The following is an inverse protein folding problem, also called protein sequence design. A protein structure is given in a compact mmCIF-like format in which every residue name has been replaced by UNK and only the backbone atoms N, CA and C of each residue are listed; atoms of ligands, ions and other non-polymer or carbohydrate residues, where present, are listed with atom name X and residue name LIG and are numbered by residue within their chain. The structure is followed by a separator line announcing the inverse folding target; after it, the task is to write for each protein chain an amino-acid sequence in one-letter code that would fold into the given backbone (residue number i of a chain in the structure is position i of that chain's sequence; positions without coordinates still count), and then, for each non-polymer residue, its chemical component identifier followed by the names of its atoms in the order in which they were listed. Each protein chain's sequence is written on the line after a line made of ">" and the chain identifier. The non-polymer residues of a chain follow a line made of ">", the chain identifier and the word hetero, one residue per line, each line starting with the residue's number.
data_IF_906750029490
#
_entry.id   IF_906750029490
#
_cell.length_a   1.000
_cell.length_b   1.000
_cell.length_c   1.000
_cell.angle_alpha   90.00
_cell.angle_beta   90.00
_cell.angle_gamma   90.00
#
_symmetry.space_group_name_H-M   'P 1'
#
loop_
_entity.id
_entity.type
_entity.pdbx_description
1 polymer ?
#
# COMPACT_ATOMS: atom_id res chain seq x y z
N UNK A 1 -18.88 9.91 12.40
CA UNK A 1 -17.07 9.90 12.81
C UNK A 1 -16.69 9.95 11.36
N UNK A 2 -15.32 10.39 11.31
CA UNK A 2 -14.76 11.19 10.05
C UNK A 2 -14.24 9.85 9.63
N UNK A 3 -13.88 9.49 8.22
CA UNK A 3 -13.69 8.39 7.66
C UNK A 3 -12.44 8.60 7.51
N UNK A 4 -11.50 7.34 7.54
CA UNK A 4 -10.00 7.43 7.27
C UNK A 4 -9.86 7.57 5.43
N UNK A 5 -10.40 7.36 4.54
CA UNK A 5 -10.62 8.08 3.43
C UNK A 5 -11.67 8.68 2.71
N UNK A 6 -11.60 9.58 2.60
CA UNK A 6 -12.58 9.98 1.91
C UNK A 6 -12.59 10.65 0.27
N UNK A 7 -13.60 10.17 -0.96
CA UNK A 7 -13.49 10.55 -1.56
C UNK A 7 -14.53 11.11 -2.16
N UNK A 8 -14.54 12.26 -2.90
CA UNK A 8 -15.84 13.28 -3.67
C UNK A 8 -15.62 13.31 -5.40
N UNK A 9 -16.76 12.90 -5.57
CA UNK A 9 -16.79 13.60 -7.34
C UNK A 9 -15.37 13.14 -8.41
N UNK A 10 -14.47 11.98 -7.62
CA UNK A 10 -13.15 11.52 -8.10
C UNK A 10 -13.36 11.13 -9.68
N UNK A 11 -12.36 11.90 -10.57
CA UNK A 11 -12.60 11.40 -12.28
C UNK A 11 -10.58 11.61 -12.92
N UNK A 12 -10.50 10.44 -13.55
CA UNK A 12 -9.91 10.46 -13.95
C UNK A 12 -9.28 10.14 -15.82
N UNK A 13 -9.14 11.44 -16.74
CA UNK A 13 -9.05 11.32 -17.71
C UNK A 13 -7.68 11.48 -17.94
N UNK A 14 -7.03 10.33 -19.08
CA UNK A 14 -5.80 10.12 -19.91
C UNK A 14 -5.59 11.24 -20.69
N UNK A 15 -4.42 11.54 -21.01
CA UNK A 15 -4.03 12.38 -22.49
C UNK A 15 -4.31 11.32 -23.82
N UNK A 16 -5.24 11.88 -24.81
CA UNK A 16 -6.02 10.94 -25.50
C UNK A 16 -7.31 10.87 -25.37
N UNK A 17 -8.13 11.42 -24.15
CA UNK A 17 -9.08 11.39 -23.98
C UNK A 17 -9.74 10.08 -23.47
N UNK A 18 -8.97 8.82 -22.91
CA UNK A 18 -9.38 7.39 -21.82
C UNK A 18 -9.82 7.90 -20.71
N UNK A 19 -11.20 8.00 -20.59
CA UNK A 19 -11.49 8.06 -18.91
C UNK A 19 -11.18 6.79 -18.25
N UNK A 20 -10.65 6.61 -17.36
CA UNK A 20 -9.91 5.52 -16.90
C UNK A 20 -10.82 5.51 -15.61
N UNK A 21 -11.74 6.66 -14.75
CA UNK A 21 -12.65 6.51 -13.58
C UNK A 21 -13.72 8.02 -14.25
N UNK A 22 -14.49 7.43 -14.08
CA UNK A 22 -15.70 8.28 -14.57
C UNK A 22 -15.94 9.31 -12.99
N UNK A 23 -16.32 8.61 -12.29
CA UNK A 23 -16.79 9.41 -10.98
C UNK A 23 -16.68 8.66 -10.27
N UNK A 24 -16.15 8.66 -8.87
CA UNK A 24 -16.53 7.96 -8.30
C UNK A 24 -16.26 8.50 -6.31
N UNK A 25 -17.59 8.22 -5.50
CA UNK A 25 -17.96 8.92 -4.03
C UNK A 25 -17.62 7.40 -3.32
N UNK A 26 -16.85 7.72 -2.20
CA UNK A 26 -16.54 6.11 -1.37
C UNK A 26 -16.02 7.03 -0.05
N UNK A 27 -16.20 6.49 1.13
CA UNK A 27 -15.85 6.27 2.49
C UNK A 27 -15.81 5.30 2.84
N UNK A 28 -14.43 5.15 3.70
CA UNK A 28 -13.84 4.23 4.37
C UNK A 28 -13.83 4.43 5.89
N UNK A 29 -14.03 3.91 6.72
CA UNK A 29 -14.48 4.16 7.93
C UNK A 29 -13.16 3.35 8.57
N UNK A 30 -12.48 4.23 9.80
CA UNK A 30 -11.43 3.30 10.16
C UNK A 30 -11.65 2.36 11.15
N UNK A 31 -10.85 1.35 11.26
CA UNK A 31 -10.82 -0.07 11.37
C UNK A 31 -11.29 -1.27 10.68
N UNK A 32 -11.62 -0.62 8.84
CA UNK A 32 -12.38 -1.02 8.17
C UNK A 32 -12.38 -1.86 7.30
N UNK A 33 -12.20 -3.35 6.89
CA UNK A 33 -11.60 -3.83 5.91
C UNK A 33 -12.57 -3.51 4.43
N UNK A 34 -12.03 -2.71 3.57
CA UNK A 34 -13.06 -2.35 1.92
C UNK A 34 -12.34 -3.39 0.88
N UNK A 35 -12.72 -3.96 0.28
CA UNK A 35 -12.64 -4.88 -0.65
C UNK A 35 -13.25 -4.11 -2.28
N UNK A 36 -12.08 -4.04 -2.55
CA UNK A 36 -12.74 -3.62 -4.46
C UNK A 36 -12.75 -4.13 -5.43
N UNK A 37 -13.53 -4.53 -5.64
CA UNK A 37 -14.06 -5.48 -6.38
C UNK A 37 -14.53 -5.19 -8.30
N UNK A 38 -14.41 -5.70 -8.94
CA UNK A 38 -14.67 -5.63 -10.42
C UNK A 38 -13.78 -6.08 -11.40
N UNK A 39 -14.28 -5.92 -13.02
CA UNK A 39 -13.04 -6.79 -13.87
C UNK A 39 -12.24 -6.65 -14.18
N UNK A 40 -11.13 -6.92 -15.08
CA UNK A 40 -9.85 -5.76 -15.72
C UNK A 40 -10.43 -4.75 -16.39
N UNK A 41 -9.36 -3.38 -15.96
CA UNK A 41 -9.89 -2.34 -16.77
C UNK A 41 -11.07 -1.27 -16.07
N UNK A 42 -11.73 -1.47 -14.91
CA UNK A 42 -12.57 -0.86 -13.96
C UNK A 42 -12.50 -0.07 -13.29
N UNK A 43 -11.24 0.58 -13.61
CA UNK A 43 -10.27 1.79 -12.35
C UNK A 43 -9.65 1.81 -11.11
N UNK A 44 -9.70 0.13 -10.92
CA UNK A 44 -9.32 -0.25 -9.70
C UNK A 44 -7.65 0.09 -9.28
N UNK A 45 -7.09 -0.04 -10.10
CA UNK A 45 -5.89 0.49 -9.99
C UNK A 45 -5.48 1.77 -10.06
N UNK A 46 -6.05 2.52 -11.00
CA UNK A 46 -6.28 3.88 -11.38
C UNK A 46 -6.67 4.53 -10.25
N UNK A 47 -7.65 3.90 -9.44
CA UNK A 47 -8.20 4.69 -7.79
C UNK A 47 -7.37 4.63 -6.86
N UNK A 48 -6.85 3.64 -6.73
CA UNK A 48 -5.41 3.12 -6.29
C UNK A 48 -4.60 3.93 -5.95
N UNK A 49 -4.15 4.13 -7.45
CA UNK A 49 -2.95 4.91 -7.58
C UNK A 49 -3.31 6.24 -7.38
N UNK A 50 -4.68 6.98 -7.40
CA UNK A 50 -4.57 8.36 -7.15
C UNK A 50 -4.69 8.32 -5.89
N UNK A 51 -5.47 7.57 -4.68
CA UNK A 51 -5.36 7.78 -3.39
C UNK A 51 -3.50 7.61 -2.55
N UNK A 52 -2.95 6.67 -3.26
CA UNK A 52 -1.62 6.86 -2.98
C UNK A 52 -0.73 8.04 -3.49
N UNK A 53 -1.34 8.82 -4.08
CA UNK A 53 -0.62 10.13 -4.92
C UNK A 53 0.59 9.64 -5.88
N UNK A 54 -0.21 8.53 -6.83
CA UNK A 54 0.90 8.30 -7.21
C UNK A 54 0.44 8.78 -9.23
N UNK A 55 -0.53 9.04 -9.27
CA UNK A 55 -1.45 9.94 -10.18
C UNK A 55 -2.73 10.66 -9.43
N UNK A 56 -2.37 12.03 -10.48
CA UNK A 56 -3.19 13.13 -10.07
C UNK A 56 -4.33 12.46 -10.44
N UNK A 57 -5.40 13.47 -9.88
CA UNK A 57 -6.93 13.02 -10.50
C UNK A 57 -7.02 14.33 -11.57
N UNK A 58 -8.14 13.79 -12.44
CA UNK A 58 -8.34 14.98 -13.34
C UNK A 58 -9.33 16.00 -12.43
N UNK A 59 -10.37 15.44 -11.93
CA UNK A 59 -11.16 16.28 -10.68
C UNK A 59 -11.63 15.74 -9.71
N UNK A 60 -12.24 16.44 -8.93
CA UNK A 60 -12.56 15.59 -7.43
C UNK A 60 -11.58 15.52 -6.42
N UNK A 61 -11.95 15.31 -4.74
CA UNK A 61 -10.91 15.42 -4.08
C UNK A 61 -11.01 13.64 -2.98
N UNK A 62 -9.74 13.72 -2.84
CA UNK A 62 -9.31 12.52 -2.10
C UNK A 62 -8.79 12.99 -0.69
N UNK A 63 -9.25 12.39 0.66
CA UNK A 63 -8.15 12.67 1.97
C UNK A 63 -8.32 11.17 2.33
N UNK A 64 -6.94 11.51 3.01
CA UNK A 64 -6.32 10.42 3.77
C UNK A 64 -6.09 10.73 4.53
N UNK A 65 -6.64 10.00 5.83
CA UNK A 65 -6.63 10.51 7.40
C UNK A 65 -6.76 11.61 7.65
N UNK A 66 -7.37 12.51 6.89
CA UNK A 66 -7.78 13.95 6.96
C UNK A 66 -6.72 14.90 6.32
N UNK A 67 -5.94 14.18 5.67
CA UNK A 67 -4.89 15.02 4.70
C UNK A 67 -5.34 15.29 3.39
N UNK A 68 -5.26 16.01 2.63
CA UNK A 68 -5.75 16.17 0.93
C UNK A 68 -4.46 15.61 0.76
N UNK A 69 -4.65 14.39 -0.98
CA UNK A 69 -3.54 13.98 -1.30
C UNK A 69 -2.27 15.08 -2.28
N UNK A 70 -3.31 15.71 -2.64
CA UNK A 70 -2.66 16.52 -3.89
C UNK A 70 -1.85 17.81 -2.84
N UNK A 71 -2.95 18.38 -2.13
CA UNK A 71 -2.46 19.81 -1.21
C UNK A 71 -1.29 18.94 0.29
N UNK A 72 -1.74 18.23 0.76
CA UNK A 72 -1.29 17.57 1.94
C UNK A 72 -0.17 16.38 1.59
N UNK A 73 0.33 16.49 0.62
CA UNK A 73 0.86 14.82 -0.54
C UNK A 73 1.66 13.99 0.70
N UNK A 74 2.41 15.01 1.56
CA UNK A 74 3.69 14.50 2.27
C UNK A 74 2.85 13.49 3.33
N UNK A 75 1.82 14.17 3.73
CA UNK A 75 1.01 13.87 5.79
C UNK A 75 0.16 12.61 4.84
N UNK A 76 -0.41 12.78 3.83
CA UNK A 76 -1.24 11.73 3.33
C UNK A 76 -0.42 10.51 3.02
N UNK A 77 0.83 10.62 2.40
CA UNK A 77 1.74 9.38 2.19
C UNK A 77 2.70 8.89 2.88
N UNK A 78 2.07 9.39 4.45
CA UNK A 78 2.82 8.98 5.50
C UNK A 78 1.96 8.11 5.98
N UNK A 79 0.60 8.47 5.72
CA UNK A 79 -0.57 7.34 6.58
C UNK A 79 -0.90 6.06 5.54
N UNK A 80 -0.11 6.11 4.39
CA UNK A 80 -0.48 4.83 3.74
C UNK A 80 0.58 3.55 3.17
N UNK A 81 0.19 2.56 3.34
CA UNK A 81 1.20 1.74 2.97
C UNK A 81 0.43 1.06 1.39
N UNK A 82 1.50 1.13 0.78
CA UNK A 82 0.91 0.04 -0.84
C UNK A 82 1.83 -0.88 -0.95
N UNK A 83 1.08 -2.41 -1.22
CA UNK A 83 2.09 -3.55 -1.60
C UNK A 83 1.01 -3.47 -3.20
N UNK A 84 1.89 -3.15 -4.10
CA UNK A 84 1.61 -2.98 -5.21
C UNK A 84 1.83 -4.59 -6.07
N UNK A 85 0.81 -4.67 -7.48
CA UNK A 85 0.63 -6.08 -8.27
C UNK A 85 2.08 -6.72 -7.98
N UNK A 86 3.18 -5.94 -9.02
CA UNK A 86 4.29 -6.17 -9.36
C UNK A 86 5.25 -6.56 -8.27
N UNK A 87 5.82 -7.61 -8.40
CA UNK A 87 7.14 -8.11 -7.32
C UNK A 87 8.38 -6.75 -7.78
N UNK A 88 7.80 -5.41 -7.63
CA UNK A 88 9.08 -4.58 -7.62
C UNK A 88 10.32 -4.59 -6.41
N UNK A 89 11.30 -5.56 -6.56
CA UNK A 89 12.12 -4.81 -5.01
C UNK A 89 13.18 -4.68 -5.68
N UNK A 90 14.16 -4.69 -5.58
CA UNK A 90 15.25 -4.66 -4.85
C UNK A 90 16.10 -5.95 -5.19
N UNK A 91 16.65 -7.03 -5.71
CA UNK A 91 16.80 -8.63 -5.70
C UNK A 91 18.20 -9.03 -4.86
N UNK A 92 18.98 -7.55 -4.89
CA UNK A 92 20.31 -7.81 -4.67
C UNK A 92 20.14 -7.33 -2.73
N UNK A 93 19.43 -6.53 -2.35
CA UNK A 93 19.72 -6.40 -0.85
C UNK A 93 18.56 -7.79 -0.04
N UNK A 94 19.12 -7.22 0.93
CA UNK A 94 18.68 -8.04 2.05
C UNK A 94 17.36 -7.33 2.55
N UNK A 95 16.36 -8.76 2.54
CA UNK A 95 15.35 -8.68 3.66
C UNK A 95 15.34 -7.49 5.02
N UNK A 96 15.87 -6.84 5.32
CA UNK A 96 16.31 -6.32 6.51
C UNK A 96 16.93 -4.70 6.23
N UNK A 97 17.86 -4.93 5.07
CA UNK A 97 17.91 -3.37 4.63
C UNK A 97 16.97 -2.90 3.91
N UNK A 98 15.90 -3.75 3.28
CA UNK A 98 14.85 -3.22 2.52
C UNK A 98 14.06 -2.42 3.09
N UNK A 99 13.65 -3.23 4.61
CA UNK A 99 12.89 -2.75 5.30
C UNK A 99 12.96 -1.53 6.52
N UNK A 100 14.13 -1.07 6.55
CA UNK A 100 14.64 -0.09 7.38
C UNK A 100 14.78 0.42 6.19
N UNK A 101 15.38 0.47 4.83
CA UNK A 101 15.52 2.12 4.02
C UNK A 101 13.88 2.20 3.84
N UNK A 102 13.36 1.31 3.73
CA UNK A 102 11.70 1.72 3.38
C UNK A 102 11.18 3.18 4.40
N UNK A 103 11.26 1.98 5.93
CA UNK A 103 10.99 3.48 7.06
C UNK A 103 11.74 4.62 6.94
N UNK A 104 13.35 4.87 6.22
CA UNK A 104 13.73 5.89 6.22
C UNK A 104 13.66 6.78 5.18
N UNK A 105 12.85 6.35 4.07
CA UNK A 105 12.29 6.96 2.52
C UNK A 105 10.82 8.07 3.40
N UNK A 106 10.22 7.49 4.81
CA UNK A 106 9.08 8.14 4.91
C UNK A 106 9.60 8.95 6.49
N UNK A 107 11.00 9.44 6.39
CA UNK A 107 11.54 9.92 7.40
C UNK A 107 11.05 9.53 8.78
N UNK A 108 10.67 8.45 9.34
CA UNK A 108 11.07 7.94 10.41
C UNK A 108 12.19 7.56 10.92
N UNK A 109 12.05 7.79 12.47
CA UNK A 109 13.26 7.62 13.11
C UNK A 109 13.13 5.87 13.19
N UNK A 110 15.00 5.07 13.32
CA UNK A 110 15.24 3.52 13.79
C UNK A 110 14.47 3.18 14.99
N UNK A 111 13.27 2.30 13.95
CA UNK A 111 13.04 1.57 15.03
C UNK A 111 13.16 -0.03 14.86
N UNK A 112 14.02 -0.82 15.23
CA UNK A 112 14.14 -1.97 15.02
C UNK A 112 13.37 -2.83 15.89
N UNK A 113 13.31 -2.89 16.97
CA UNK A 113 11.60 -3.74 17.83
C UNK A 113 10.81 -3.71 16.87
N UNK A 114 9.92 -2.46 16.05
CA UNK A 114 8.81 -2.93 15.46
C UNK A 114 9.02 -3.70 14.05
N UNK A 115 10.35 -3.48 13.41
CA UNK A 115 10.20 -3.95 12.22
C UNK A 115 10.98 -5.43 12.55
N UNK A 116 11.36 -5.95 13.41
CA UNK A 116 11.83 -7.21 14.16
C UNK A 116 10.25 -8.12 14.20
N UNK A 117 9.22 -6.81 15.25
CA UNK A 117 7.60 -7.59 14.77
C UNK A 117 6.80 -8.02 13.88
N UNK A 118 7.12 -6.86 12.66
CA UNK A 118 6.86 -6.88 11.20
C UNK A 118 6.86 -8.25 10.76
N UNK A 119 8.74 -8.69 10.85
CA UNK A 119 9.04 -9.63 10.04
C UNK A 119 8.85 -11.05 10.92
N UNK A 120 8.29 -10.34 12.03
CA UNK A 120 8.09 -12.25 12.71
C UNK A 120 6.54 -12.35 12.36
N UNK A 121 5.67 -11.97 12.67
CA UNK A 121 4.52 -11.67 12.34
C UNK A 121 4.26 -12.54 10.46
N UNK A 122 5.20 -12.14 9.75
CA UNK A 122 5.17 -12.37 8.54
C UNK A 122 5.97 -13.15 8.11
N UNK A 123 6.34 -14.21 9.25
CA UNK A 123 7.99 -15.49 9.19
C UNK A 123 9.12 -14.72 7.84
N UNK A 124 9.25 -13.91 8.53
CA UNK A 124 10.43 -13.13 7.66
C UNK A 124 11.47 -13.02 8.39
N UNK A 125 11.78 -13.18 10.19
CA UNK A 125 12.45 -13.00 10.98
C UNK A 125 13.94 -14.20 10.44
N UNK A 126 13.56 -15.13 10.25
CA UNK A 126 15.27 -16.19 10.04
C UNK A 126 15.58 -15.69 8.28
N UNK A 127 14.47 -15.03 7.46
CA UNK A 127 14.91 -14.63 6.32
C UNK A 127 15.93 -13.38 6.37
N UNK A 128 15.74 -12.89 7.39
CA UNK A 128 15.86 -10.97 7.62
C UNK A 128 17.62 -10.76 6.60
N UNK A 129 18.42 -11.56 7.05
CA UNK A 129 19.87 -11.62 6.08
C UNK A 129 20.02 -12.53 4.90
N UNK A 130 18.65 -12.97 4.09
CA UNK A 130 18.83 -12.81 3.02
C UNK A 130 18.49 -12.54 1.87
N UNK A 131 19.23 -12.48 0.41
CA UNK A 131 19.39 -11.52 -0.42
C UNK A 131 17.84 -12.02 -1.07
N UNK A 132 16.92 -10.67 -1.49
CA UNK A 132 15.34 -10.93 -1.81
C UNK A 132 15.70 -11.88 -2.83
N UNK A 133 16.95 -11.69 -4.04
CA UNK A 133 16.49 -12.53 -5.08
C UNK A 133 16.77 -13.80 -4.63
N UNK A 134 16.94 -14.83 -3.49
CA UNK A 134 17.04 -15.96 -3.31
C UNK A 134 15.70 -16.57 -2.42
N UNK A 135 14.22 -15.59 -2.67
CA UNK A 135 13.76 -16.03 -1.94
C UNK A 135 12.22 -16.54 -3.05
N UNK A 136 11.54 -16.99 -2.53
CA UNK A 136 10.33 -17.62 -3.07
C UNK A 136 9.70 -16.59 -3.04
N UNK A 137 8.74 -16.87 -4.29
CA UNK A 137 7.70 -15.51 -4.96
C UNK A 137 6.41 -15.00 -3.81
N UNK A 138 5.61 -16.27 -2.79
CA UNK A 138 5.11 -16.00 -1.88
C UNK A 138 6.00 -15.27 -0.84
N UNK A 139 7.10 -15.61 -0.36
CA UNK A 139 8.65 -14.96 0.39
C UNK A 139 8.43 -13.66 -0.18
N UNK A 140 8.79 -12.86 -1.22
CA UNK A 140 8.90 -11.55 -2.20
C UNK A 140 7.69 -10.93 -1.62
N UNK A 141 6.46 -11.60 -2.00
CA UNK A 141 5.61 -10.99 -1.59
C UNK A 141 5.42 -10.69 -0.03
N UNK A 142 5.36 -11.55 0.88
CA UNK A 142 5.87 -10.94 2.36
C UNK A 142 6.32 -9.34 2.05
N UNK A 143 7.91 -9.81 1.51
CA UNK A 143 8.95 -8.95 1.89
C UNK A 143 7.80 -7.10 1.52
N UNK A 144 7.72 -7.04 0.23
CA UNK A 144 6.36 -5.90 -0.46
C UNK A 144 5.54 -5.38 0.74
N UNK A 145 4.88 -6.31 1.78
CA UNK A 145 3.96 -6.58 2.43
C UNK A 145 4.70 -5.50 3.85
N UNK A 146 6.19 -5.99 4.52
CA UNK A 146 6.84 -5.60 5.04
C UNK A 146 7.44 -4.20 4.77
N UNK A 147 7.60 -4.09 3.71
CA UNK A 147 7.86 -2.69 3.38
C UNK A 147 7.39 -1.80 3.18
N UNK A 148 5.73 -1.96 2.89
CA UNK A 148 4.85 -1.37 3.31
C UNK A 148 4.36 -0.88 4.10
N UNK A 149 4.25 -2.07 5.56
CA UNK A 149 4.11 -1.85 6.80
C UNK A 149 5.06 -1.20 7.53
N UNK A 150 6.31 -1.00 7.04
CA UNK A 150 7.61 -0.24 8.15
C UNK A 150 7.89 1.08 8.33
N UNK A 151 6.72 2.05 8.05
CA UNK A 151 6.99 3.52 8.31
C UNK A 151 5.68 3.71 9.25
N UNK A 152 4.88 2.31 9.54
CA UNK A 152 3.83 2.47 10.63
C UNK A 152 2.76 3.26 9.93
N UNK A 153 1.64 2.62 8.68
CA UNK A 153 1.01 3.31 7.77
C UNK A 153 -0.32 3.03 8.55
N UNK A 154 -1.56 4.05 8.55
CA UNK A 154 -3.14 3.45 9.43
C UNK A 154 -3.73 3.42 8.32
N UNK A 155 -2.74 3.25 6.89
CA UNK A 155 -4.25 2.89 5.79
C UNK A 155 -3.02 1.77 5.32
N UNK A 156 -3.62 0.82 4.59
CA UNK A 156 -2.74 -0.47 3.97
C UNK A 156 -4.06 -0.73 2.40
N UNK A 157 -3.11 -0.56 1.09
CA UNK A 157 -3.26 -1.11 -0.09
C UNK A 157 -2.94 -2.07 -0.52
N UNK A 158 -4.04 -3.57 -0.90
CA UNK A 158 -3.19 -4.67 -1.83
C UNK A 158 -3.72 -4.39 -3.16
N UNK A 159 -2.75 -4.40 -4.24
CA UNK A 159 -3.48 -4.60 -5.36
C UNK A 159 -3.28 -5.51 -5.37
N UNK A 160 -4.12 -6.36 -6.34
CA UNK A 160 -4.89 -8.00 -6.32
C UNK A 160 -3.70 -8.65 -5.03
N UNK A 161 -4.72 -8.86 -3.67
CA UNK A 161 -4.08 -9.20 -2.89
C UNK A 161 -4.13 -10.49 -2.77
N UNK A 162 -4.75 -11.56 -4.44
CA UNK A 162 -4.89 -12.80 -4.13
C UNK A 162 -3.64 -13.75 -4.75
N UNK A 163 -2.60 -13.10 -5.25
CA UNK A 163 -1.57 -13.77 -6.27
C UNK A 163 -0.61 -13.45 -5.03
N UNK A 164 -0.74 -14.96 -4.48
CA UNK A 164 0.77 -15.20 -3.42
C UNK A 164 0.45 -15.21 -2.00
N UNK A 165 -0.80 -14.77 -1.43
CA UNK A 165 -1.39 -14.30 -0.26
C UNK A 165 -1.84 -15.66 0.46
N UNK A 166 -0.74 -16.32 1.09
CA UNK A 166 -1.90 -17.77 2.08
C UNK A 166 -3.43 -17.17 3.10
N UNK A 167 -3.40 -18.19 2.61
CA UNK A 167 -4.72 -17.77 3.39
C UNK A 167 -4.52 -17.38 4.92
N UNK A 168 -3.43 -18.27 5.52
CA UNK A 168 -2.91 -18.24 7.29
C UNK A 168 -2.63 -16.36 7.32
N UNK A 169 -1.98 -15.85 6.29
CA UNK A 169 -1.54 -14.45 6.06
C UNK A 169 -2.41 -13.66 5.80
N UNK A 170 -3.94 -14.04 5.09
CA UNK A 170 -4.88 -13.17 5.29
C UNK A 170 -5.76 -13.40 6.96
N UNK A 171 -5.55 -14.07 7.24
CA UNK A 171 -6.00 -14.10 8.93
C UNK A 171 -5.42 -13.54 9.99
N UNK A 172 -3.82 -13.43 9.49
CA UNK A 172 -3.05 -12.92 10.72
C UNK A 172 -2.82 -11.51 10.73
N UNK A 173 -3.06 -10.42 9.18
CA UNK A 173 -3.24 -9.50 8.77
C UNK A 173 -4.55 -8.51 9.08
N UNK A 174 -5.63 -9.49 9.28
CA UNK A 174 -7.12 -9.30 9.68
C UNK A 174 -7.47 -9.70 11.15
N UNK A 175 -6.76 -10.12 11.74
CA UNK A 175 -7.38 -10.10 13.08
C UNK A 175 -6.36 -8.75 14.01
#
# INVERSE_FOLDING_TARGET
>A
MTPIVSIQGLSKTYAGGFQALKRADLDIQRGEIFALLGPNGAGKTTLISIICGLVNPSTGTVLADGHDIVRDYRAARASIGLVPQELATDAFETVWATVRFSRGLFGKPANPQYLESVLRQLSLWDKRNSKISTLSGGMKRRVLIAKALAHEPRILFLDEPTAGVDVELRRQLWA
#
